data_IF_554142835880
#
_entry.id   IF_554142835880
#
_cell.length_a   1.000
_cell.length_b   1.000
_cell.length_c   1.000
_cell.angle_alpha   90.00
_cell.angle_beta   90.00
_cell.angle_gamma   90.00
#
_symmetry.space_group_name_H-M   'P 1'
#
loop_
_entity.id
_entity.type
_entity.pdbx_description
1 polymer ?
#
# COMPACT_ATOMS: atom_id res chain seq x y z
N UNK A 1 -10.19 3.06 14.14
CA UNK A 1 -8.56 2.65 13.59
C UNK A 1 -8.24 1.56 13.36
N UNK A 2 -7.27 1.22 12.95
CA UNK A 2 -6.45 -0.28 12.41
C UNK A 2 -5.24 -0.03 13.08
N UNK A 3 -4.90 -1.41 13.50
CA UNK A 3 -3.13 -1.48 13.67
C UNK A 3 -2.77 -2.90 13.48
N UNK A 4 -1.68 -3.31 13.39
CA UNK A 4 -1.12 -4.39 12.73
C UNK A 4 0.79 -4.91 13.19
N UNK A 5 1.09 -5.97 13.05
CA UNK A 5 2.20 -6.45 13.35
C UNK A 5 3.16 -6.12 12.26
N UNK A 6 4.39 -5.05 13.09
CA UNK A 6 5.32 -4.76 12.09
C UNK A 6 6.34 -5.91 11.72
N UNK A 7 6.26 -7.28 11.19
CA UNK A 7 6.60 -8.30 10.75
C UNK A 7 5.19 -8.55 10.11
N UNK A 8 5.45 -8.50 8.78
CA UNK A 8 4.21 -9.20 7.98
C UNK A 8 5.18 -10.33 7.08
N UNK A 9 4.61 -10.87 6.39
CA UNK A 9 4.80 -12.03 5.00
C UNK A 9 4.76 -11.03 3.55
N UNK A 10 5.28 -11.29 2.56
CA UNK A 10 5.19 -10.62 1.29
C UNK A 10 3.65 -11.07 0.80
N UNK A 11 2.87 -12.12 1.12
CA UNK A 11 1.67 -11.82 0.96
C UNK A 11 1.05 -10.31 1.06
N UNK A 12 0.89 -10.34 2.18
CA UNK A 12 0.26 -8.67 2.88
C UNK A 12 0.92 -7.81 2.37
N UNK A 13 2.74 -7.60 2.40
CA UNK A 13 3.45 -6.35 1.99
C UNK A 13 3.02 -6.07 0.58
N UNK A 14 3.34 -7.51 -0.33
CA UNK A 14 2.46 -6.96 -1.81
C UNK A 14 1.46 -7.68 -2.42
N UNK A 15 1.59 -9.05 -2.68
CA UNK A 15 1.00 -9.31 -3.28
C UNK A 15 -0.54 -9.32 -3.01
N UNK A 16 -1.22 -9.47 -1.67
CA UNK A 16 -2.55 -8.80 -1.66
C UNK A 16 -3.03 -7.31 -2.23
N UNK A 17 -1.91 -6.42 -2.13
CA UNK A 17 -2.08 -5.21 -2.94
C UNK A 17 -1.70 -5.27 -4.17
N UNK A 18 -1.55 -6.49 -5.14
CA UNK A 18 -1.68 -6.43 -6.29
C UNK A 18 -0.45 -6.20 -7.18
N UNK A 19 0.96 -6.34 -6.20
CA UNK A 19 2.48 -5.74 -6.40
C UNK A 19 3.09 -6.92 -7.20
N UNK A 20 3.51 -6.42 -8.22
CA UNK A 20 3.95 -8.21 -8.52
C UNK A 20 5.56 -8.68 -8.06
N UNK A 21 5.63 -10.18 -8.19
CA UNK A 21 6.87 -10.66 -7.24
C UNK A 21 7.87 -10.15 -7.68
N UNK A 22 8.51 -10.19 -8.66
CA UNK A 22 9.45 -9.18 -9.46
C UNK A 22 9.50 -7.63 -9.51
N UNK A 23 8.48 -7.08 -8.62
CA UNK A 23 8.90 -5.44 -8.56
C UNK A 23 9.81 -4.96 -7.30
N UNK A 24 10.28 -3.85 -8.04
CA UNK A 24 11.32 -3.62 -7.74
C UNK A 24 11.50 -3.53 -6.15
N UNK A 25 10.55 -2.80 -5.97
CA UNK A 25 10.04 -2.30 -4.29
C UNK A 25 10.05 -3.56 -3.36
N UNK A 26 9.62 -4.75 -4.07
CA UNK A 26 10.30 -6.40 -2.69
C UNK A 26 11.76 -6.31 -3.21
N UNK A 27 12.46 -5.34 -3.65
CA UNK A 27 14.04 -6.24 -4.14
C UNK A 27 14.70 -6.11 -2.89
N UNK A 28 15.62 -6.91 -2.23
CA UNK A 28 16.94 -7.15 -0.87
C UNK A 28 17.36 -5.77 -0.44
N UNK A 29 17.64 -4.97 -1.38
CA UNK A 29 18.09 -3.30 -1.25
C UNK A 29 16.92 -2.53 -0.91
N UNK A 30 15.89 -3.24 -0.57
CA UNK A 30 14.97 -1.90 -0.68
C UNK A 30 13.81 -2.15 0.56
N UNK A 31 14.08 -3.75 0.70
CA UNK A 31 13.23 -3.55 2.55
C UNK A 31 13.90 -4.68 3.37
N UNK A 32 13.67 -4.83 4.49
CA UNK A 32 14.02 -5.50 5.75
C UNK A 32 13.81 -7.24 6.01
N UNK A 33 14.01 -8.05 5.18
CA UNK A 33 13.83 -8.95 5.27
C UNK A 33 14.19 -10.28 6.69
N UNK A 34 13.47 -10.91 7.29
CA UNK A 34 13.64 -11.14 8.81
C UNK A 34 14.16 -12.59 8.28
N UNK A 35 15.57 -13.28 9.08
CA UNK A 35 16.60 -13.48 8.78
C UNK A 35 15.90 -15.06 9.38
N UNK A 36 15.08 -15.35 10.44
CA UNK A 36 15.20 -16.56 11.29
C UNK A 36 13.55 -16.21 12.11
N UNK A 37 12.36 -16.84 11.86
CA UNK A 37 12.19 -17.74 10.60
C UNK A 37 12.12 -16.81 9.59
N UNK A 38 12.64 -17.48 8.51
CA UNK A 38 12.57 -16.56 7.10
C UNK A 38 11.05 -16.92 6.45
N UNK A 39 10.49 -17.82 6.69
CA UNK A 39 9.05 -17.67 6.57
C UNK A 39 7.95 -17.97 7.52
N UNK A 40 6.66 -17.32 7.21
CA UNK A 40 5.79 -17.98 7.85
C UNK A 40 4.83 -19.39 7.63
N UNK A 41 4.60 -19.87 9.00
CA UNK A 41 4.04 -21.09 8.73
C UNK A 41 2.82 -21.09 7.37
N UNK A 42 2.27 -20.48 7.21
CA UNK A 42 0.61 -20.77 6.43
C UNK A 42 0.22 -19.30 6.32
N UNK A 43 -0.65 -19.52 5.13
CA UNK A 43 -1.24 -17.80 4.40
C UNK A 43 -2.51 -18.88 4.14
N UNK A 44 -3.58 -17.92 4.99
CA UNK A 44 -4.90 -18.63 5.02
C UNK A 44 -5.63 -18.63 3.59
N UNK A 45 -6.30 -19.67 3.34
CA UNK A 45 -7.55 -19.87 2.29
C UNK A 45 -8.84 -19.18 3.18
N UNK A 46 -9.53 -18.31 1.86
CA UNK A 46 -8.77 -18.40 0.35
C UNK A 46 -8.31 -17.74 -0.54
N UNK A 47 -7.56 -16.23 0.75
CA UNK A 47 -6.93 -15.53 0.16
C UNK A 47 -5.60 -15.75 -0.87
N UNK A 48 -5.09 -16.70 -0.48
CA UNK A 48 -3.24 -16.91 -0.84
C UNK A 48 -3.98 -18.09 -2.85
N UNK A 49 -5.64 -18.70 -2.92
CA UNK A 49 -5.80 -18.93 -4.06
C UNK A 49 -6.28 -17.82 -4.93
N UNK A 50 -7.01 -16.83 -4.41
CA UNK A 50 -7.70 -15.69 -4.80
C UNK A 50 -6.60 -14.87 -5.51
N UNK A 51 -5.74 -14.45 -4.89
CA UNK A 51 -4.46 -13.25 -5.13
C UNK A 51 -3.69 -13.95 -6.07
N UNK A 52 -3.08 -15.40 -5.70
CA UNK A 52 -2.34 -15.97 -7.13
C UNK A 52 -3.12 -15.98 -8.77
N UNK A 53 -4.12 -16.00 -8.09
CA UNK A 53 -4.89 -16.11 -9.37
C UNK A 53 -5.02 -15.18 -10.16
N UNK A 54 -5.27 -14.33 -9.45
CA UNK A 54 -5.63 -12.89 -9.95
C UNK A 54 -4.36 -12.32 -10.56
N UNK A 55 -3.25 -12.58 -9.84
CA UNK A 55 -1.74 -11.95 -10.33
C UNK A 55 -1.14 -13.03 -11.66
N UNK A 56 -1.76 -13.88 -11.67
CA UNK A 56 -1.49 -14.94 -12.71
C UNK A 56 -2.43 -15.03 -14.14
N UNK A 57 -3.29 -14.39 -14.28
CA UNK A 57 -4.65 -14.84 -15.65
C UNK A 57 -5.63 -13.51 -14.89
N UNK A 58 -5.33 -12.89 -13.80
CA UNK A 58 -6.80 -11.97 -13.63
C UNK A 58 -7.95 -11.89 -12.72
N UNK A 59 -7.75 -13.33 -12.66
CA UNK A 59 -8.78 -13.93 -11.95
C UNK A 59 -10.30 -13.71 -12.11
N UNK A 60 -10.79 -13.48 -11.21
CA UNK A 60 -12.55 -12.65 -11.41
C UNK A 60 -12.74 -11.52 -11.88
N UNK A 61 -11.30 -10.57 -11.78
CA UNK A 61 -11.67 -9.14 -11.75
C UNK A 61 -11.73 -8.45 -13.02
N UNK A 62 -11.72 -9.24 -14.36
CA UNK A 62 -11.86 -9.32 -15.70
C UNK A 62 -10.57 -8.23 -15.99
N UNK A 63 -9.52 -8.34 -15.42
CA UNK A 63 -8.14 -8.29 -15.77
C UNK A 63 -7.28 -9.23 -16.26
N UNK A 64 -5.97 -9.22 -17.23
CA UNK A 64 -5.08 -9.44 -17.53
C UNK A 64 -3.80 -10.37 -16.45
N UNK A 65 -4.37 -10.29 -15.28
CA UNK A 65 -3.06 -10.43 -14.11
C UNK A 65 -1.54 -9.74 -14.62
N UNK A 66 -0.68 -10.25 -14.48
CA UNK A 66 0.44 -9.89 -14.21
C UNK A 66 1.62 -11.14 -15.07
N UNK A 67 0.62 -12.21 -15.40
CA UNK A 67 1.08 -12.99 -16.18
C UNK A 67 2.22 -14.15 -15.74
N UNK A 68 2.87 -13.97 -14.79
CA UNK A 68 3.70 -14.79 -14.49
C UNK A 68 3.17 -15.96 -13.39
N UNK A 69 4.19 -16.92 -13.46
CA UNK A 69 3.96 -18.17 -12.45
C UNK A 69 3.92 -17.48 -11.04
N UNK A 70 3.31 -17.27 -10.21
CA UNK A 70 3.18 -17.45 -8.86
C UNK A 70 3.75 -18.10 -8.02
N UNK A 71 4.91 -17.45 -7.22
CA UNK A 71 5.78 -18.11 -6.35
C UNK A 71 4.84 -18.01 -5.04
N UNK A 72 4.59 -19.50 -4.63
CA UNK A 72 4.05 -19.58 -3.46
C UNK A 72 5.09 -19.91 -2.21
N UNK A 73 6.24 -19.88 -2.63
CA UNK A 73 7.14 -19.61 -1.54
C UNK A 73 7.72 -18.43 -0.80
N UNK A 74 7.86 -17.67 -1.95
CA UNK A 74 8.30 -16.27 -2.00
C UNK A 74 7.09 -15.20 -1.46
N UNK A 75 5.74 -15.27 -1.29
CA UNK A 75 4.73 -15.04 -0.74
C UNK A 75 5.18 -15.39 0.53
N UNK A 76 5.44 -16.37 1.51
CA UNK A 76 5.46 -16.33 2.69
C UNK A 76 6.59 -15.91 3.10
N UNK A 77 7.95 -15.62 2.90
CA UNK A 77 8.55 -15.13 3.02
C UNK A 77 8.36 -13.78 3.98
N UNK A 78 9.39 -13.48 5.79
CA UNK A 78 8.80 -12.43 6.27
C UNK A 78 9.50 -11.16 5.91
N UNK A 79 8.83 -10.00 6.46
CA UNK A 79 9.64 -9.10 6.07
C UNK A 79 8.83 -8.40 7.03
N UNK A 80 10.27 -6.70 7.16
CA UNK A 80 9.60 -5.82 8.34
C UNK A 80 8.61 -4.78 7.06
N UNK A 81 7.51 -4.40 7.31
CA UNK A 81 6.46 -3.82 6.59
C UNK A 81 6.81 -2.63 6.35
N UNK A 82 7.13 -2.06 5.23
CA UNK A 82 7.61 -1.42 4.37
C UNK A 82 6.59 -0.25 3.86
N UNK A 83 5.14 -0.32 4.08
CA UNK A 83 4.62 0.73 3.42
C UNK A 83 3.04 0.57 4.55
N UNK A 84 1.92 1.50 4.87
CA UNK A 84 1.36 1.47 5.54
C UNK A 84 -0.56 0.93 5.35
N UNK A 85 -0.28 0.75 4.09
CA UNK A 85 -1.24 0.33 2.82
C UNK A 85 -1.20 -1.42 2.90
N UNK A 86 -0.05 -1.92 3.65
CA UNK A 86 -0.29 -3.53 4.13
C UNK A 86 -1.14 -3.43 5.32
N UNK A 87 -1.79 -2.54 5.83
CA UNK A 87 -2.91 -2.78 7.18
C UNK A 87 -4.13 -2.06 6.21
N UNK A 88 -4.09 -1.83 5.44
CA UNK A 88 -5.60 -0.93 4.27
C UNK A 88 -5.90 -2.77 3.78
N UNK A 89 -4.80 -3.28 3.43
CA UNK A 89 -5.72 -4.57 2.60
C UNK A 89 -5.83 -5.73 4.11
N UNK A 90 -5.45 -5.96 5.13
CA UNK A 90 -6.21 -6.54 6.18
C UNK A 90 -6.89 -5.91 6.84
N UNK A 91 -7.38 -4.78 6.61
CA UNK A 91 -8.96 -4.14 6.92
C UNK A 91 -9.44 -4.18 5.79
N UNK A 92 -9.36 -4.81 4.82
CA UNK A 92 -9.80 -5.15 3.41
C UNK A 92 -10.74 -5.92 3.41
N UNK A 93 -10.32 -7.28 4.41
CA UNK A 93 -11.07 -7.97 4.61
C UNK A 93 -12.15 -8.16 5.38
N UNK A 94 -11.98 -7.26 6.26
CA UNK A 94 -13.17 -7.15 7.40
C UNK A 94 -14.28 -6.00 7.40
N UNK A 95 -13.49 -5.42 6.60
CA UNK A 95 -14.25 -4.18 6.27
C UNK A 95 -15.77 -3.83 6.10
N UNK A 96 -16.64 -2.93 6.80
CA UNK A 96 -17.89 -2.71 6.43
C UNK A 96 -18.29 -1.54 5.74
N UNK A 97 -19.16 -1.84 4.46
CA UNK A 97 -19.36 -0.76 3.65
C UNK A 97 -20.51 0.17 4.14
N UNK A 98 -21.34 0.98 3.94
CA UNK A 98 -19.91 2.36 3.83
C UNK A 98 -19.20 2.19 4.99
N UNK A 99 -17.89 2.93 5.51
CA UNK A 99 -16.76 2.83 5.97
C UNK A 99 -15.69 3.82 5.92
N UNK A 100 -15.37 4.11 6.79
CA UNK A 100 -13.85 4.94 6.65
C UNK A 100 -13.07 4.32 8.39
N UNK A 101 -11.63 4.11 7.65
CA UNK A 101 -10.74 3.24 8.81
C UNK A 101 -9.51 3.87 8.13
N UNK A 102 -8.65 4.51 9.24
CA UNK A 102 -7.22 4.92 9.51
C UNK A 102 -6.38 4.39 10.20
N UNK A 103 -5.10 5.06 10.45
CA UNK A 103 -4.47 3.80 11.22
C UNK A 103 -3.09 4.92 11.43
N UNK A 104 -1.92 5.37 12.11
CA UNK A 104 -0.63 5.75 11.75
C UNK A 104 0.30 4.87 11.90
N UNK A 105 0.99 4.31 11.11
CA UNK A 105 1.86 2.99 10.82
C UNK A 105 3.17 3.03 11.02
N UNK A 106 3.57 2.49 11.50
CA UNK A 106 5.52 2.46 12.05
C UNK A 106 5.73 1.38 10.24
N UNK A 107 6.42 2.13 9.09
CA UNK A 107 6.98 1.59 8.41
C UNK A 107 8.81 1.44 8.23
N UNK A 108 9.24 0.87 7.43
CA UNK A 108 10.83 0.02 7.49
C UNK A 108 11.00 0.33 5.96
N UNK A 109 12.23 1.12 5.48
CA UNK A 109 12.92 0.92 4.17
C UNK A 109 14.37 0.95 4.20
N UNK A 110 15.19 0.04 3.18
CA UNK A 110 16.25 -0.39 3.60
C UNK A 110 16.94 1.07 2.19
N UNK A 111 16.52 2.53 2.99
CA UNK A 111 16.76 3.69 2.10
C UNK A 111 18.27 4.06 2.70
N UNK A 112 18.69 5.16 1.80
CA UNK A 112 19.98 6.00 2.08
C UNK A 112 19.42 6.79 2.71
N UNK A 113 20.11 6.80 4.28
CA UNK A 113 19.12 8.15 5.36
C UNK A 113 20.03 9.11 5.29
N UNK A 114 19.26 10.10 4.76
CA UNK A 114 19.32 11.77 4.81
C UNK A 114 18.13 12.17 5.31
N UNK A 115 17.81 13.71 4.86
CA UNK A 115 17.28 14.65 5.22
C UNK A 115 15.26 14.55 5.51
N UNK A 116 15.43 13.66 4.51
CA UNK A 116 13.92 13.23 4.24
C UNK A 116 13.53 11.58 4.15
N UNK A 117 14.56 11.50 4.31
CA UNK A 117 14.24 9.77 4.51
C UNK A 117 15.00 8.79 5.53
N UNK A 118 14.65 8.37 6.52
CA UNK A 118 15.06 7.38 7.29
C UNK A 118 15.07 5.82 6.80
N UNK A 119 15.43 5.36 7.91
CA UNK A 119 15.13 4.12 7.82
C UNK A 119 14.22 2.92 8.66
N UNK A 120 13.15 3.75 9.30
CA UNK A 120 12.04 3.52 9.93
C UNK A 120 11.71 4.96 9.48
N UNK A 121 10.08 5.12 9.45
CA UNK A 121 9.06 6.21 9.43
C UNK A 121 7.52 5.73 9.88
N UNK A 122 6.75 6.63 10.19
CA UNK A 122 5.16 6.81 10.22
C UNK A 122 4.89 7.19 9.07
N UNK A 123 3.87 6.44 8.51
CA UNK A 123 2.51 6.69 7.78
C UNK A 123 1.34 6.91 7.74
N UNK A 124 0.59 7.93 7.65
CA UNK A 124 -0.78 7.93 8.14
C UNK A 124 -1.78 7.30 7.09
N UNK A 125 -2.27 5.87 7.33
CA UNK A 125 -2.85 5.59 5.82
C UNK A 125 -4.09 5.05 6.48
N UNK A 126 -4.73 6.12 5.58
CA UNK A 126 -6.58 5.57 5.20
C UNK A 126 -7.01 5.09 3.96
N UNK A 127 -8.61 4.51 4.16
CA UNK A 127 -9.32 3.79 3.46
C UNK A 127 -10.52 4.38 4.12
N UNK A 128 -11.73 4.89 2.46
CA UNK A 128 -12.66 5.36 2.85
C UNK A 128 -13.70 4.34 1.41
N UNK A 129 -14.56 3.55 1.99
CA UNK A 129 -16.08 2.21 1.28
C UNK A 129 -16.96 3.19 1.58
N UNK A 130 -17.77 3.37 -0.09
CA UNK A 130 -18.85 3.69 -0.66
C UNK A 130 -19.53 3.87 -1.53
N UNK A 131 -20.25 3.94 -2.10
CA UNK A 131 -20.76 3.69 -3.45
C UNK A 131 -20.79 5.03 -4.05
N UNK A 132 -21.10 5.98 -3.37
CA UNK A 132 -20.46 7.53 -4.10
C UNK A 132 -18.96 7.82 -3.78
N UNK A 133 -18.15 7.18 -3.68
CA UNK A 133 -16.90 7.25 -3.17
C UNK A 133 -16.12 7.49 -4.56
N UNK A 134 -15.43 8.66 -5.21
CA UNK A 134 -14.87 8.84 -6.46
C UNK A 134 -13.05 9.58 -5.78
N UNK A 135 -12.84 9.96 -7.05
CA UNK A 135 -11.47 10.59 -7.29
C UNK A 135 -11.82 12.00 -6.59
N UNK A 136 -13.11 12.62 -6.79
CA UNK A 136 -13.13 14.33 -6.63
C UNK A 136 -13.08 13.55 -4.85
N UNK A 137 -13.72 13.11 -4.30
CA UNK A 137 -14.22 13.00 -2.90
C UNK A 137 -12.26 12.66 -2.39
N UNK A 138 -11.54 11.98 -2.80
CA UNK A 138 -10.21 11.65 -2.67
C UNK A 138 -9.60 12.41 -2.75
N UNK A 139 -9.70 13.95 -3.91
CA UNK A 139 -8.74 15.14 -3.91
C UNK A 139 -8.90 16.15 -2.86
N UNK A 140 -10.36 16.07 -2.38
CA UNK A 140 -11.30 16.42 -1.62
C UNK A 140 -10.40 16.65 0.04
N UNK A 141 -10.56 15.11 0.17
CA UNK A 141 -9.91 14.51 1.43
C UNK A 141 -8.27 14.85 1.39
N UNK A 142 -7.74 14.68 0.38
CA UNK A 142 -5.70 15.02 0.35
C UNK A 142 -5.70 16.40 0.78
N UNK A 143 -6.31 17.49 -0.13
CA UNK A 143 -6.32 18.86 0.76
C UNK A 143 -6.74 19.11 2.12
N UNK A 144 -7.61 18.67 2.49
CA UNK A 144 -8.30 18.62 3.71
C UNK A 144 -7.09 18.12 4.41
N UNK A 145 -5.97 16.90 4.62
CA UNK A 145 -5.46 16.36 5.04
C UNK A 145 -4.01 17.50 5.19
N UNK A 146 -3.96 17.62 4.15
CA UNK A 146 -2.63 18.47 3.45
C UNK A 146 -2.66 19.78 4.36
N UNK A 147 -3.68 20.59 4.34
CA UNK A 147 -4.29 22.15 4.90
C UNK A 147 -4.20 21.93 6.41
N UNK A 148 -5.07 20.89 6.59
CA UNK A 148 -5.43 20.62 8.29
C UNK A 148 -4.48 19.85 8.76
N UNK A 149 -3.92 19.17 8.93
CA UNK A 149 -2.78 17.99 9.52
C UNK A 149 -1.37 18.40 9.32
N UNK A 150 -1.28 18.48 7.78
CA UNK A 150 0.44 19.17 7.15
C UNK A 150 0.43 20.67 7.33
N UNK A 151 -0.47 21.55 7.63
CA UNK A 151 -0.61 23.02 7.60
C UNK A 151 0.30 23.63 6.22
N UNK A 152 -0.07 23.13 5.34
CA UNK A 152 0.43 23.32 3.78
C UNK A 152 -0.74 24.39 3.60
N UNK A 153 0.28 25.65 2.95
CA UNK A 153 -0.75 26.99 2.55
C UNK A 153 -0.83 26.64 0.67
N UNK A 154 -0.12 25.67 -0.01
CA UNK A 154 0.11 25.45 -1.11
C UNK A 154 -0.18 23.89 -1.38
N UNK A 155 -0.83 23.25 -2.64
CA UNK A 155 -0.86 21.92 -2.67
C UNK A 155 -0.81 21.55 -4.00
N UNK A 156 -0.27 20.54 -4.57
CA UNK A 156 -0.33 20.23 -6.02
C UNK A 156 -0.52 18.71 -5.98
N UNK A 157 -1.34 18.42 -7.07
CA UNK A 157 -1.30 16.77 -7.14
C UNK A 157 -0.63 16.78 -8.66
N UNK A 158 0.24 15.36 -8.70
CA UNK A 158 0.83 15.05 -9.47
C UNK A 158 0.29 13.89 -10.07
N UNK A 159 0.07 13.12 -10.90
CA UNK A 159 -0.14 12.00 -11.08
C UNK A 159 0.94 10.63 -10.72
N UNK A 160 0.57 9.45 -10.13
CA UNK A 160 1.34 8.51 -9.57
C UNK A 160 1.16 7.81 -10.17
N UNK A 161 2.05 6.37 -9.80
CA UNK A 161 1.61 4.72 -10.07
C UNK A 161 1.93 4.37 -9.12
N UNK A 162 0.70 3.45 -8.70
CA UNK A 162 0.76 2.45 -7.75
C UNK A 162 0.53 1.29 -8.28
N UNK A 163 0.98 -0.31 -8.11
CA UNK A 163 0.11 -1.44 -8.19
C UNK A 163 -1.35 -1.73 -7.73
N UNK A 164 -1.99 -1.08 -6.80
CA UNK A 164 -2.60 -1.44 -6.13
C UNK A 164 -3.90 -0.09 -6.30
N UNK A 165 -3.64 0.85 -7.21
CA UNK A 165 -4.54 1.92 -7.22
C UNK A 165 -4.44 2.53 -8.70
N UNK A 166 -5.59 2.96 -9.57
CA UNK A 166 -5.60 3.38 -10.40
C UNK A 166 -7.11 4.20 -10.57
N UNK A 167 -7.20 5.23 -10.55
CA UNK A 167 -5.81 6.09 -10.89
C UNK A 167 -5.21 6.72 -9.66
N UNK A 168 -3.63 6.65 -9.90
CA UNK A 168 -2.96 6.89 -8.67
C UNK A 168 -2.34 8.46 -8.77
N UNK A 169 -2.22 9.02 -7.72
CA UNK A 169 -2.05 10.90 -7.43
C UNK A 169 -0.88 10.63 -6.16
N UNK A 170 0.29 11.65 -6.14
CA UNK A 170 1.13 12.05 -5.51
C UNK A 170 0.63 13.32 -5.11
N UNK A 171 0.99 13.43 -3.87
CA UNK A 171 0.85 14.97 -2.96
C UNK A 171 1.18 15.42 -2.82
N UNK A 172 2.01 17.02 -3.38
CA UNK A 172 3.21 17.22 -2.86
C UNK A 172 2.74 18.55 -2.30
N UNK A 173 3.37 19.14 -1.22
CA UNK A 173 3.27 20.73 -0.16
C UNK A 173 4.35 21.67 -0.24
N UNK A 174 4.46 22.73 -0.43
CA UNK A 174 5.31 23.66 -0.22
C UNK A 174 5.81 23.94 0.97
N UNK A 175 6.67 23.60 1.55
CA UNK A 175 7.62 24.01 2.61
C UNK A 175 8.50 24.95 2.29
N UNK A 176 8.18 25.93 3.18
CA UNK A 176 9.18 26.96 3.16
C UNK A 176 10.60 27.02 3.16
N UNK A 177 11.28 25.84 3.73
CA UNK A 177 12.53 25.94 3.55
C UNK A 177 13.02 24.79 2.40
N UNK A 178 12.19 23.13 2.41
CA UNK A 178 12.84 22.91 1.07
C UNK A 178 12.11 22.62 0.47
N UNK A 179 11.19 23.71 -0.07
CA UNK A 179 10.32 23.64 -1.41
C UNK A 179 9.22 22.77 -1.48
N UNK A 180 9.13 22.68 -3.00
CA UNK A 180 8.24 21.33 -3.25
C UNK A 180 8.44 19.49 -2.72
N UNK A 181 7.76 19.43 -2.09
CA UNK A 181 8.13 17.81 -1.20
C UNK A 181 6.70 17.00 -1.54
N UNK A 182 7.17 15.69 -1.69
CA UNK A 182 6.14 14.58 -1.74
C UNK A 182 5.19 14.19 -0.41
N UNK A 183 4.34 15.17 -0.22
CA UNK A 183 3.84 14.41 1.30
C UNK A 183 3.10 13.24 1.19
N UNK A 184 2.24 12.34 0.37
CA UNK A 184 2.11 10.95 0.13
C UNK A 184 1.75 10.72 -1.08
N UNK A 185 1.28 9.37 -1.26
CA UNK A 185 0.54 8.78 -2.31
C UNK A 185 -0.73 8.21 -1.73
N UNK A 186 -1.77 8.20 -3.19
CA UNK A 186 -3.42 8.10 -2.95
C UNK A 186 -4.05 7.64 -4.64
N UNK A 187 -4.77 6.62 -4.37
CA UNK A 187 -5.51 6.43 -5.51
C UNK A 187 -6.83 5.98 -5.49
N UNK A 188 -7.46 5.03 -6.21
CA UNK A 188 -8.58 4.11 -6.08
C UNK A 188 -8.00 2.91 -6.61
N UNK A 189 -8.71 2.09 -5.04
CA UNK A 189 -8.15 0.89 -5.57
C UNK A 189 -8.52 0.13 -6.21
N UNK A 190 -7.77 -0.69 -7.02
CA UNK A 190 -8.73 -1.42 -8.29
C UNK A 190 -8.99 -2.47 -8.20
N UNK A 191 -9.39 -2.91 -8.80
CA UNK A 191 -10.60 -4.38 -8.93
C UNK A 191 -9.83 -5.50 -8.33
N UNK A 192 -8.16 -5.81 -8.86
CA UNK A 192 -7.53 -6.58 -8.28
C UNK A 192 -7.26 -7.27 -7.01
N UNK A 193 -7.47 -5.74 -6.14
CA UNK A 193 -7.13 -5.65 -4.54
C UNK A 193 -8.60 -6.26 -4.37
N UNK A 194 -9.76 -5.47 -4.66
CA UNK A 194 -10.97 -5.74 -3.80
C UNK A 194 -11.87 -6.57 -4.31
N UNK A 195 -11.17 -7.81 -5.21
CA UNK A 195 -12.38 -8.66 -5.84
C UNK A 195 -11.19 -9.96 -5.46
N UNK A 196 -10.43 -9.64 -5.37
CA UNK A 196 -9.44 -10.79 -5.27
C UNK A 196 -9.58 -11.40 -4.06
#
# INVERSE_FOLDING_TARGET
EFDGPLVENEFWNGDALFMPQFHSARDIHDVYYVKDPVHCKEIEEPWLERVSKTHEDGGDTGSRGWRYKFDHEFTRRQVLRSQGTVLSAHQLTKAKVPGKYFGIVRCFRYDQVDATHGADFYQTEGIVLGKDVNLRNLLGLLKMFAEEIAGAEEVKYVPGYFPFTEPSIEVHIKHPVLGWFELGGAGIFRPEVTEA
#
